data_IF_933639978814
#
_entry.id   IF_933639978814
#
_cell.length_a   1.000
_cell.length_b   1.000
_cell.length_c   1.000
_cell.angle_alpha   90.00
_cell.angle_beta   90.00
_cell.angle_gamma   90.00
#
_symmetry.space_group_name_H-M   'P 1'
#
loop_
_entity.id
_entity.type
_entity.pdbx_description
1 polymer ?
#
# COMPACT_ATOMS: atom_id res chain seq x y z
N UNK A 1 -6.67 -14.24 11.83
CA UNK A 1 -6.72 -14.77 10.57
C UNK A 1 -7.17 -13.31 9.71
N UNK A 2 -6.60 -12.47 9.04
CA UNK A 2 -6.59 -11.09 8.23
C UNK A 2 -8.13 -11.45 6.94
N UNK A 3 -9.09 -10.48 7.04
CA UNK A 3 -9.96 -10.68 5.91
C UNK A 3 -10.55 -8.97 5.76
N UNK A 4 -10.26 -8.32 4.93
CA UNK A 4 -10.76 -7.37 4.24
C UNK A 4 -11.49 -7.50 2.94
N UNK A 5 -12.71 -6.23 2.42
CA UNK A 5 -13.68 -6.61 1.65
C UNK A 5 -13.02 -6.87 0.41
N UNK A 6 -11.59 -6.91 0.04
CA UNK A 6 -11.01 -7.05 -1.61
C UNK A 6 -10.29 -8.62 -1.23
N UNK A 7 -10.74 -9.52 -1.57
CA UNK A 7 -9.92 -11.06 -1.19
C UNK A 7 -8.73 -11.11 -2.43
N UNK A 8 -8.44 -10.09 -3.61
CA UNK A 8 -7.43 -10.23 -3.92
C UNK A 8 -6.06 -9.58 -3.04
N UNK A 9 -6.39 -8.95 -1.94
CA UNK A 9 -5.71 -8.35 -0.98
C UNK A 9 -5.80 -9.09 0.12
N UNK A 10 -6.36 -10.02 0.71
CA UNK A 10 -5.90 -11.00 1.58
C UNK A 10 -5.22 -12.25 1.33
N UNK A 11 -5.16 -12.57 -0.25
CA UNK A 11 -4.57 -13.50 -1.17
C UNK A 11 -3.05 -12.80 -0.87
N UNK A 12 -2.96 -11.83 -1.74
CA UNK A 12 -1.79 -11.04 -1.89
C UNK A 12 -0.79 -11.05 -0.29
N UNK A 13 -1.77 -10.57 0.55
CA UNK A 13 -1.14 -10.61 2.28
C UNK A 13 0.12 -11.86 2.34
N UNK A 14 -1.26 -13.16 2.25
CA UNK A 14 -0.20 -14.23 2.52
C UNK A 14 0.31 -15.14 1.40
N UNK A 15 0.41 -14.67 0.41
CA UNK A 15 1.22 -15.92 -0.45
C UNK A 15 2.37 -14.77 -1.66
N UNK A 16 2.72 -13.23 -1.42
CA UNK A 16 3.43 -12.46 -2.13
C UNK A 16 3.84 -11.86 -0.81
N UNK A 17 3.20 -11.19 0.13
CA UNK A 17 4.08 -9.57 1.25
C UNK A 17 5.46 -10.00 2.01
N UNK A 18 5.15 -11.11 1.95
CA UNK A 18 6.85 -11.22 2.86
C UNK A 18 8.13 -11.74 1.58
N UNK A 19 7.42 -12.32 0.88
CA UNK A 19 8.70 -12.62 -0.10
C UNK A 19 8.98 -10.99 -1.09
N UNK A 20 8.15 -10.15 -1.21
CA UNK A 20 7.92 -8.63 -1.57
C UNK A 20 8.91 -8.00 -1.13
N UNK A 21 8.88 -7.65 0.49
CA UNK A 21 9.33 -7.32 1.32
C UNK A 21 10.86 -7.55 1.48
N UNK A 22 10.86 -9.29 1.11
CA UNK A 22 12.75 -9.09 1.09
C UNK A 22 13.21 -9.31 0.01
N UNK A 23 12.50 -9.25 -0.58
CA UNK A 23 13.17 -8.89 -2.18
C UNK A 23 13.45 -7.53 -2.36
N UNK A 24 12.99 -6.54 -1.50
CA UNK A 24 12.87 -5.34 -2.05
C UNK A 24 12.08 -4.95 -3.51
N UNK A 25 11.55 -5.19 -3.79
CA UNK A 25 10.47 -5.04 -4.67
C UNK A 25 9.07 -4.14 -4.05
N UNK A 26 8.66 -4.25 -2.95
CA UNK A 26 7.93 -3.17 -2.30
C UNK A 26 8.17 -3.25 -0.39
N UNK A 27 8.53 -2.52 0.11
CA UNK A 27 8.45 -2.07 1.81
C UNK A 27 6.99 -2.65 1.85
N UNK A 28 6.64 -3.98 2.32
CA UNK A 28 5.00 -4.19 3.13
C UNK A 28 5.63 -3.54 4.67
N UNK A 29 5.00 -3.15 5.45
CA UNK A 29 4.57 -3.00 7.09
C UNK A 29 3.06 -3.12 7.41
N UNK A 30 2.83 -4.32 8.62
CA UNK A 30 1.29 -4.45 9.11
C UNK A 30 1.62 -4.07 10.19
N UNK A 31 -0.26 -3.23 10.43
CA UNK A 31 -0.20 -2.81 11.51
C UNK A 31 -0.47 -4.49 12.64
N UNK A 32 -0.20 -4.15 13.60
CA UNK A 32 -1.05 -5.38 14.55
C UNK A 32 -1.78 -5.02 15.68
N UNK A 33 -2.50 -5.45 16.06
CA UNK A 33 -3.68 -5.07 17.42
C UNK A 33 -2.77 -5.29 18.77
N UNK A 34 -2.82 -4.36 19.07
CA UNK A 34 -1.86 -4.29 20.62
C UNK A 34 -2.12 -5.26 21.48
N UNK A 35 -0.55 -5.94 21.67
CA UNK A 35 -0.16 -7.04 22.72
C UNK A 35 -0.63 -8.54 21.55
N UNK A 36 -0.57 -8.28 20.72
CA UNK A 36 -0.26 -9.65 19.68
C UNK A 36 -0.35 -9.47 18.37
N UNK A 37 -0.08 -10.45 18.06
CA UNK A 37 1.07 -10.52 16.38
C UNK A 37 -0.62 -10.71 15.16
N UNK A 38 -1.33 -10.65 15.88
CA UNK A 38 -2.89 -10.55 14.88
C UNK A 38 -2.72 -9.17 13.90
N UNK A 39 -2.62 -9.11 12.89
CA UNK A 39 -2.46 -8.17 12.08
C UNK A 39 -4.11 -7.50 11.46
N UNK A 40 -4.29 -6.22 11.17
CA UNK A 40 -5.59 -5.40 11.84
C UNK A 40 -5.57 -4.42 10.35
N UNK A 41 -4.38 -4.53 9.60
CA UNK A 41 -4.11 -3.70 8.54
C UNK A 41 -3.04 -3.69 7.79
N UNK A 42 -3.09 -3.13 6.84
CA UNK A 42 -1.34 -3.44 6.34
C UNK A 42 -1.20 -2.80 4.88
N UNK A 43 0.07 -1.99 4.58
CA UNK A 43 0.82 -1.37 3.36
C UNK A 43 1.32 -1.70 2.82
N UNK A 44 1.68 -1.27 1.49
CA UNK A 44 3.13 -1.75 1.01
C UNK A 44 3.79 -0.30 0.09
N UNK A 45 4.74 0.10 0.12
CA UNK A 45 5.84 1.17 -0.95
C UNK A 45 6.20 0.58 -1.79
N UNK A 46 6.38 0.95 -3.02
CA UNK A 46 7.42 1.08 -4.13
C UNK A 46 8.59 2.02 -4.43
N UNK A 47 9.32 1.48 -4.30
CA UNK A 47 9.75 3.40 -5.39
C UNK A 47 9.39 3.13 -6.87
N UNK A 48 9.50 4.47 -7.98
CA UNK A 48 8.97 4.54 -9.18
C UNK A 48 9.36 5.95 -9.46
N UNK A 49 8.60 5.88 -10.87
CA UNK A 49 9.69 7.36 -11.94
C UNK A 49 8.63 7.61 -12.36
N UNK A 50 7.60 8.70 -12.95
CA UNK A 50 6.96 9.43 -13.35
C UNK A 50 7.75 10.19 -15.05
N UNK A 51 7.57 10.24 -16.02
CA UNK A 51 8.10 11.46 -17.15
C UNK A 51 7.78 12.18 -16.74
N UNK A 52 8.08 13.69 -16.83
CA UNK A 52 7.54 14.95 -16.77
C UNK A 52 6.29 14.88 -17.37
N UNK A 53 6.20 14.29 -18.76
CA UNK A 53 4.45 14.31 -19.90
C UNK A 53 3.57 13.95 -19.31
N UNK A 54 3.97 13.22 -17.94
CA UNK A 54 2.56 12.48 -17.68
C UNK A 54 2.13 12.56 -16.62
N UNK A 55 2.24 14.32 -15.69
CA UNK A 55 2.27 14.56 -14.70
C UNK A 55 1.40 16.14 -14.69
N UNK A 56 0.76 16.22 -14.10
CA UNK A 56 -0.25 17.78 -13.64
C UNK A 56 0.61 19.19 -14.28
N UNK A 57 0.42 19.80 -14.85
CA UNK A 57 1.01 20.80 -14.81
C UNK A 57 1.85 21.76 -13.33
N UNK A 58 1.38 21.48 -12.05
CA UNK A 58 1.27 21.93 -10.94
C UNK A 58 2.89 21.27 -10.54
N UNK A 59 2.78 19.94 -10.55
CA UNK A 59 4.41 19.79 -10.31
C UNK A 59 5.75 19.28 -11.33
N UNK A 60 5.36 20.35 -12.00
CA UNK A 60 6.34 20.33 -14.01
C UNK A 60 7.64 21.27 -13.22
N UNK A 61 6.69 22.74 -12.84
CA UNK A 61 7.56 24.10 -12.05
C UNK A 61 9.18 23.39 -11.69
N UNK A 62 10.24 23.59 -11.97
CA UNK A 62 11.28 23.40 -11.67
C UNK A 62 12.02 21.96 -11.33
N UNK A 63 11.01 20.58 -11.76
CA UNK A 63 11.13 19.35 -11.62
C UNK A 63 12.37 18.60 -12.98
N UNK A 64 12.95 18.14 -12.63
CA UNK A 64 14.00 16.97 -13.65
C UNK A 64 12.42 15.78 -14.56
N UNK A 65 13.51 16.09 -15.65
CA UNK A 65 12.49 15.24 -16.36
C UNK A 65 12.09 13.67 -16.24
N UNK A 66 12.34 13.08 -14.93
CA UNK A 66 12.38 12.09 -13.93
C UNK A 66 11.75 12.61 -12.69
N UNK A 67 10.07 12.65 -12.42
CA UNK A 67 10.05 12.62 -10.77
C UNK A 67 10.22 11.37 -10.24
N UNK A 68 11.39 11.39 -9.14
CA UNK A 68 10.68 10.18 -8.69
C UNK A 68 9.84 10.13 -7.75
N UNK A 69 8.65 9.19 -7.15
CA UNK A 69 7.88 9.02 -6.24
C UNK A 69 7.54 7.65 -5.31
N UNK A 70 7.17 7.66 -4.58
CA UNK A 70 6.88 6.23 -3.90
C UNK A 70 5.50 6.23 -4.08
N UNK A 71 4.96 4.66 -4.28
CA UNK A 71 3.77 4.26 -4.63
C UNK A 71 3.46 3.35 -3.58
N UNK A 72 2.13 4.08 -3.54
CA UNK A 72 1.00 3.51 -2.33
C UNK A 72 0.68 2.23 -3.20
N UNK A 73 1.01 0.91 -3.31
CA UNK A 73 0.89 0.06 -4.13
C UNK A 73 -0.48 -0.97 -3.53
N UNK A 74 -1.04 -0.63 -2.18
CA UNK A 74 -1.84 -1.80 -1.67
C UNK A 74 -2.02 -1.35 -0.27
N UNK A 75 -3.16 -1.20 -0.12
CA UNK A 75 -3.58 -0.61 1.56
C UNK A 75 -5.07 -1.97 1.61
N UNK A 76 -4.52 -2.04 2.85
CA UNK A 76 -5.81 -2.97 3.53
C UNK A 76 -6.30 -2.84 5.21
N UNK A 77 -7.48 -2.74 5.21
CA UNK A 77 -7.96 -2.50 6.73
C UNK A 77 -9.04 -4.21 6.94
N UNK A 78 -8.53 -4.77 8.27
CA UNK A 78 -9.34 -5.82 8.94
C UNK A 78 -10.73 -5.58 9.01
N UNK A 79 -11.81 -6.33 8.37
CA UNK A 79 -13.26 -6.08 8.75
C UNK A 79 -13.40 -5.19 10.18
N UNK A 80 -12.93 -6.28 10.80
CA UNK A 80 -13.16 -6.25 12.74
C UNK A 80 -12.24 -4.84 12.87
N UNK A 81 -11.59 -4.17 12.27
CA UNK A 81 -11.59 -2.53 12.08
C UNK A 81 -11.73 -1.52 10.87
N UNK A 82 -12.28 -1.97 10.12
CA UNK A 82 -12.97 -0.54 9.47
C UNK A 82 -14.16 -0.37 9.61
N UNK A 83 -13.85 0.88 10.00
CA UNK A 83 -15.10 2.61 10.21
C UNK A 83 -15.52 1.91 9.22
N UNK A 84 -17.16 1.69 9.12
CA UNK A 84 -18.22 1.60 8.07
C UNK A 84 -18.07 3.43 7.61
N UNK A 85 -17.86 3.62 6.54
CA UNK A 85 -18.07 4.91 6.01
C UNK A 85 -19.58 4.41 5.70
N UNK A 86 -20.64 5.78 6.54
CA UNK A 86 -22.15 5.50 6.30
C UNK A 86 -22.67 5.68 5.11
N UNK A 87 -22.63 4.59 4.84
CA UNK A 87 -23.54 4.73 3.28
C UNK A 87 -24.39 6.28 3.25
N UNK A 88 -23.85 7.29 2.44
CA UNK A 88 -24.40 8.06 2.01
C UNK A 88 -25.74 8.79 1.63
#
# INVERSE_FOLDING_TARGET
>A
MFCCQVPALNKWLKTKALRNHSTGISRVYAVCAENTNRIIGYYCLSSGSFRHKTVPGTYRRNAPDVIPIIVLGRLAIDHSCSCAYPPG
#
